data_IF_257157009403
#
_entry.id   IF_257157009403
#
_cell.length_a   1.000
_cell.length_b   1.000
_cell.length_c   1.000
_cell.angle_alpha   90.00
_cell.angle_beta   90.00
_cell.angle_gamma   90.00
#
_symmetry.space_group_name_H-M   'P 1'
#
loop_
_entity.id
_entity.type
_entity.pdbx_description
1 polymer ?
#
# COMPACT_ATOMS: atom_id res chain seq x y z
N UNK A 1 23.61 30.17 -5.60
CA UNK A 1 23.77 28.37 -4.73
C UNK A 1 22.16 27.97 -4.67
N UNK A 2 21.74 27.23 -5.47
CA UNK A 2 20.53 26.60 -5.57
C UNK A 2 20.38 25.40 -4.43
N UNK A 3 19.67 25.65 -3.50
CA UNK A 3 19.61 24.85 -2.74
C UNK A 3 18.60 23.22 -3.39
N UNK A 4 19.50 22.77 -3.74
CA UNK A 4 18.00 21.14 -4.02
C UNK A 4 17.96 20.80 -2.86
N UNK A 5 16.76 20.85 -3.29
CA UNK A 5 15.21 20.49 -2.38
C UNK A 5 15.99 19.00 -2.69
N UNK A 6 16.75 18.02 -2.04
CA UNK A 6 16.65 16.59 -2.02
C UNK A 6 15.04 16.63 -1.64
N UNK A 7 14.20 15.76 -2.55
CA UNK A 7 13.10 15.37 -2.24
C UNK A 7 13.08 14.00 -1.17
N UNK A 8 13.35 14.58 -0.14
CA UNK A 8 13.06 13.20 1.21
C UNK A 8 11.68 12.86 0.70
N UNK A 9 12.09 11.62 0.31
CA UNK A 9 10.78 10.69 -0.12
C UNK A 9 9.67 10.23 1.12
N UNK A 10 8.92 11.28 1.91
CA UNK A 10 7.67 11.37 2.18
C UNK A 10 7.72 9.66 2.54
N UNK A 11 7.92 9.11 3.98
CA UNK A 11 7.93 7.83 4.49
C UNK A 11 6.16 7.72 5.16
N UNK A 12 6.04 6.97 5.24
CA UNK A 12 4.49 5.65 5.93
C UNK A 12 5.00 5.72 7.31
N UNK A 13 5.16 5.73 8.10
CA UNK A 13 5.46 5.19 9.24
C UNK A 13 3.99 4.03 10.15
N UNK A 14 2.64 5.02 9.80
CA UNK A 14 1.46 4.66 10.71
C UNK A 14 0.40 5.04 9.27
N UNK A 15 -0.60 3.90 9.61
CA UNK A 15 -2.32 4.64 8.83
C UNK A 15 -2.96 4.05 10.30
N UNK A 16 -3.83 5.42 10.39
CA UNK A 16 -4.80 4.92 11.23
C UNK A 16 -6.17 5.20 10.85
N UNK A 17 -7.35 3.92 10.86
CA UNK A 17 -8.49 3.97 10.47
C UNK A 17 -9.60 4.85 11.43
N UNK A 18 -10.55 5.40 10.94
CA UNK A 18 -11.57 5.73 11.88
C UNK A 18 -13.23 5.29 10.92
N UNK A 19 -14.41 5.87 11.43
CA UNK A 19 -15.08 5.41 10.37
C UNK A 19 -15.75 6.54 9.24
N UNK A 20 -14.76 7.24 9.30
CA UNK A 20 -14.62 8.43 7.85
C UNK A 20 -13.41 8.45 6.61
N UNK A 21 -12.57 8.25 8.03
CA UNK A 21 -11.08 8.70 7.22
C UNK A 21 -9.94 7.67 7.50
N UNK A 22 -9.32 7.31 6.80
CA UNK A 22 -7.56 6.44 6.54
C UNK A 22 -7.15 8.07 6.71
N UNK A 23 -6.52 7.97 7.84
CA UNK A 23 -5.25 8.97 8.24
C UNK A 23 -3.79 8.59 7.94
N UNK A 24 -3.01 9.16 7.38
CA UNK A 24 -1.55 8.24 6.89
C UNK A 24 -0.15 9.12 7.53
N UNK A 25 0.61 8.83 8.22
CA UNK A 25 1.39 9.25 8.83
C UNK A 25 2.64 9.27 8.80
N UNK A 26 3.28 10.35 8.76
CA UNK A 26 5.07 10.05 8.45
C UNK A 26 5.61 9.56 10.03
N UNK A 27 7.14 9.29 9.93
CA UNK A 27 8.06 8.63 11.41
C UNK A 27 8.28 9.79 12.30
N UNK A 28 7.29 11.10 11.80
CA UNK A 28 7.64 11.97 13.25
C UNK A 28 6.01 12.06 13.70
N UNK A 29 5.45 11.64 13.75
CA UNK A 29 3.83 11.55 13.69
C UNK A 29 2.81 12.75 13.27
N UNK A 30 3.87 13.34 11.94
CA UNK A 30 2.78 14.60 11.26
C UNK A 30 2.05 13.32 10.50
N UNK A 31 0.54 13.78 9.97
CA UNK A 31 -0.14 13.53 9.17
C UNK A 31 0.16 14.27 7.54
N UNK A 32 0.47 12.92 7.04
CA UNK A 32 0.71 13.19 5.81
C UNK A 32 -0.16 13.06 4.49
N UNK A 33 -1.39 12.56 4.59
CA UNK A 33 -2.12 11.87 3.61
C UNK A 33 -3.40 11.71 4.36
N UNK A 34 -4.84 11.83 3.57
CA UNK A 34 -5.87 11.61 4.38
C UNK A 34 -6.89 11.39 2.99
N UNK A 35 -7.80 9.77 3.61
CA UNK A 35 -8.48 9.15 2.57
C UNK A 35 -9.64 8.70 3.34
N UNK A 36 -10.68 9.03 2.26
CA UNK A 36 -12.26 8.99 2.64
C UNK A 36 -12.58 7.05 3.13
N UNK A 37 -13.14 6.84 3.90
CA UNK A 37 -13.35 5.11 3.80
C UNK A 37 -14.33 4.79 3.08
N UNK A 38 -15.11 5.91 2.38
CA UNK A 38 -15.81 5.61 0.82
C UNK A 38 -15.16 4.82 0.27
N UNK A 39 -13.77 5.41 -0.06
CA UNK A 39 -13.18 5.03 -1.18
C UNK A 39 -13.10 3.57 -1.19
N UNK A 40 -12.74 3.37 -0.12
CA UNK A 40 -12.16 1.79 0.23
C UNK A 40 -11.49 1.57 1.63
N UNK A 41 -10.97 0.08 1.61
CA UNK A 41 -10.35 0.45 2.89
C UNK A 41 -8.65 0.17 3.08
N UNK A 42 -7.87 0.71 3.99
CA UNK A 42 -6.68 0.34 3.67
C UNK A 42 -6.40 -0.62 4.24
N UNK A 43 -6.15 -2.63 3.91
CA UNK A 43 -5.52 -3.54 4.32
C UNK A 43 -3.99 -3.96 5.08
N UNK A 44 -3.02 -2.92 3.84
CA UNK A 44 -1.65 -3.27 4.68
C UNK A 44 -1.07 -1.56 3.57
N UNK A 45 0.27 -1.23 4.11
CA UNK A 45 1.08 -0.56 3.93
C UNK A 45 2.19 -0.59 4.15
N UNK A 46 3.11 -0.44 3.55
CA UNK A 46 4.63 -0.38 3.45
C UNK A 46 5.24 1.09 3.57
N UNK A 47 6.76 1.00 4.14
CA UNK A 47 7.33 2.19 4.13
C UNK A 47 7.31 3.32 2.92
N UNK A 48 6.77 2.79 1.92
CA UNK A 48 6.81 4.25 0.91
C UNK A 48 5.48 3.90 -0.33
N UNK A 49 4.61 3.27 0.18
CA UNK A 49 2.92 3.02 -0.24
C UNK A 49 1.92 2.19 0.28
N UNK A 50 1.05 2.70 0.25
CA UNK A 50 -0.05 2.13 0.80
C UNK A 50 -1.23 1.26 -0.42
N UNK A 51 -1.75 0.42 0.46
CA UNK A 51 -2.66 -0.41 -0.81
C UNK A 51 -4.33 0.30 0.21
N UNK A 52 -4.78 0.50 -1.04
CA UNK A 52 -6.62 0.78 -0.69
C UNK A 52 -7.50 0.16 -1.58
N UNK A 53 -8.09 -1.25 -0.91
CA UNK A 53 -8.76 -2.21 -1.62
C UNK A 53 -10.28 -1.24 -1.78
N UNK A 54 -10.70 -1.11 -3.29
CA UNK A 54 -11.91 -0.49 -3.68
C UNK A 54 -12.81 -1.90 -4.22
N UNK A 55 -14.08 -2.56 -3.56
CA UNK A 55 -14.63 -3.34 -4.46
C UNK A 55 -13.43 -4.72 -4.93
N UNK A 56 -13.43 -5.20 -5.85
CA UNK A 56 -12.48 -6.02 -6.74
C UNK A 56 -11.46 -5.73 -6.87
N UNK A 57 -10.57 -4.19 -6.53
CA UNK A 57 -9.54 -4.19 -7.24
C UNK A 57 -8.12 -3.65 -5.74
N UNK A 58 -7.23 -3.75 -6.16
CA UNK A 58 -5.88 -3.14 -4.94
C UNK A 58 -5.62 -2.09 -5.40
N UNK A 59 -5.48 -0.55 -5.40
CA UNK A 59 -5.24 0.61 -5.95
C UNK A 59 -3.52 1.10 -5.20
N UNK A 60 -3.09 0.90 -5.39
CA UNK A 60 -1.65 1.06 -4.84
C UNK A 60 -1.05 2.34 -5.11
N UNK A 61 -0.94 2.79 -4.10
CA UNK A 61 -0.35 4.43 -3.94
C UNK A 61 1.01 5.09 -3.40
N UNK A 62 1.53 5.89 -3.71
CA UNK A 62 2.42 6.46 -2.90
C UNK A 62 2.65 7.56 -1.85
N UNK A 63 3.03 7.58 -0.72
CA UNK A 63 2.54 8.39 0.28
C UNK A 63 1.93 9.95 0.01
N UNK A 64 2.44 10.38 -0.98
CA UNK A 64 1.26 11.38 -1.71
C UNK A 64 0.12 11.39 -1.90
N UNK A 65 -0.27 10.41 -2.27
CA UNK A 65 -1.96 9.35 -2.78
C UNK A 65 -1.95 9.52 -3.92
N UNK A 66 -0.38 9.81 -4.96
CA UNK A 66 -0.53 9.55 -6.45
C UNK A 66 -0.57 7.74 -6.49
N UNK A 67 -1.22 7.62 -7.33
CA UNK A 67 -1.40 5.79 -7.64
C UNK A 67 -0.47 5.37 -8.58
N UNK A 68 -0.35 4.34 -8.33
CA UNK A 68 1.09 3.67 -8.74
C UNK A 68 0.46 2.60 -10.07
N UNK A 69 -0.28 1.94 -9.45
CA UNK A 69 -0.54 0.57 -10.17
C UNK A 69 -2.16 0.33 -9.48
N UNK A 70 -3.18 -0.63 -10.41
CA UNK A 70 -4.25 -0.83 -9.95
C UNK A 70 -4.05 -2.84 -10.10
N UNK A 71 -4.75 -3.36 -9.26
CA UNK A 71 -4.74 -5.01 -9.52
C UNK A 71 -6.27 -5.64 -9.02
N UNK A 72 -6.47 -6.34 -10.14
CA UNK A 72 -7.72 -7.22 -9.77
C UNK A 72 -7.93 -7.98 -8.70
N UNK A 73 -8.25 -8.07 -7.55
CA UNK A 73 -8.77 -8.85 -6.31
C UNK A 73 -8.60 -10.26 -6.73
N UNK A 74 -9.42 -10.71 -7.94
CA UNK A 74 -9.65 -11.63 -8.78
C UNK A 74 -8.35 -12.76 -9.04
N UNK A 75 -7.45 -11.71 -9.44
CA UNK A 75 -6.30 -12.18 -10.13
C UNK A 75 -4.85 -11.95 -8.84
N UNK A 76 -5.20 -10.88 -8.21
CA UNK A 76 -3.51 -11.08 -6.69
C UNK A 76 -4.17 -11.16 -5.42
N UNK A 77 -5.71 -11.85 -5.78
CA UNK A 77 -5.73 -12.55 -4.41
C UNK A 77 -6.39 -11.68 -2.98
N UNK A 78 -5.80 -11.66 -1.95
CA UNK A 78 -6.45 -11.33 -0.80
C UNK A 78 -5.04 -10.47 -0.36
N UNK A 79 -4.99 -9.17 0.05
CA UNK A 79 -3.48 -8.76 0.72
C UNK A 79 -3.27 -9.39 2.26
N UNK A 80 -1.98 -9.86 2.39
CA UNK A 80 -1.45 -10.47 3.93
C UNK A 80 -1.09 -9.32 4.52
N UNK A 81 -0.03 -8.79 4.00
CA UNK A 81 0.72 -7.87 4.52
C UNK A 81 1.70 -6.91 3.83
N UNK A 82 2.23 -5.80 3.66
CA UNK A 82 3.58 -5.31 3.24
C UNK A 82 4.96 -4.98 4.13
N UNK A 83 5.91 -5.14 3.47
CA UNK A 83 7.55 -4.96 4.23
C UNK A 83 8.24 -4.14 3.33
N UNK A 84 8.73 -3.07 3.22
CA UNK A 84 9.73 -2.15 2.53
C UNK A 84 9.04 -2.00 1.28
N UNK A 85 9.40 -2.19 0.19
CA UNK A 85 8.79 -1.95 -1.25
C UNK A 85 7.87 -2.96 -1.41
N UNK A 86 7.57 -3.58 -1.15
CA UNK A 86 6.61 -5.11 -1.44
C UNK A 86 5.62 -5.22 -0.46
N UNK A 87 4.63 -6.40 -1.11
CA UNK A 87 3.75 -6.59 -0.47
C UNK A 87 3.06 -8.11 -0.87
N UNK A 88 2.43 -8.74 -0.16
CA UNK A 88 2.02 -9.90 -0.24
C UNK A 88 0.37 -10.79 -0.16
N UNK A 89 0.18 -10.70 -1.50
CA UNK A 89 -1.48 -11.40 -1.73
C UNK A 89 -1.66 -12.60 -1.32
N UNK A 90 -2.82 -13.57 -0.92
CA UNK A 90 -2.93 -15.13 -0.85
C UNK A 90 -3.77 -15.16 -2.09
N UNK A 91 -3.64 -15.80 -3.01
CA UNK A 91 -4.93 -16.26 -3.93
C UNK A 91 -4.85 -18.41 -3.87
N UNK A 92 -6.10 -18.51 -2.85
CA UNK A 92 -6.14 -20.11 -2.43
C UNK A 92 -4.88 -20.47 -2.11
N UNK A 93 -3.92 -22.01 -2.10
CA UNK A 93 -2.86 -22.42 -1.20
C UNK A 93 -1.55 -21.26 -1.62
N UNK A 94 -1.54 -20.05 -2.69
CA UNK A 94 -0.48 -19.63 -3.04
C UNK A 94 -0.16 -17.81 -2.66
N UNK A 95 0.97 -17.90 -2.28
CA UNK A 95 1.43 -16.65 -1.59
C UNK A 95 1.99 -15.86 -2.98
N UNK A 96 2.09 -14.76 -3.35
CA UNK A 96 2.36 -13.82 -4.39
C UNK A 96 3.32 -12.54 -3.77
N UNK A 97 3.97 -12.78 -4.33
CA UNK A 97 4.85 -11.47 -4.00
C UNK A 97 5.02 -10.03 -4.83
N UNK A 98 4.52 -9.19 -4.90
CA UNK A 98 4.31 -7.92 -5.66
C UNK A 98 5.31 -6.57 -5.30
N UNK A 99 5.80 -6.16 -6.02
CA UNK A 99 6.28 -4.52 -5.83
C UNK A 99 5.66 -3.79 -5.93
N UNK A 100 5.79 -2.82 -4.95
CA UNK A 100 4.87 -1.53 -4.99
C UNK A 100 4.60 -0.90 -6.20
N UNK A 101 5.06 -0.94 -7.33
CA UNK A 101 4.68 -0.37 -9.11
C UNK A 101 3.49 -1.54 -9.43
N UNK A 102 3.28 -2.87 -8.37
CA UNK A 102 2.00 -4.07 -9.00
C UNK A 102 2.94 -4.66 -9.89
N UNK A 103 4.08 -5.20 -9.95
CA UNK A 103 4.84 -6.22 -10.36
C UNK A 103 4.97 -6.81 -9.42
N UNK A 104 5.12 -8.49 -10.22
CA UNK A 104 4.75 -9.83 -9.86
C UNK A 104 6.22 -9.97 -9.69
N UNK A 105 6.94 -10.37 -8.52
CA UNK A 105 8.34 -10.78 -8.31
C UNK A 105 8.27 -12.03 -8.16
N UNK A 106 7.57 -13.14 -7.18
CA UNK A 106 7.50 -13.79 -6.95
C UNK A 106 6.29 -14.78 -6.96
N UNK A 107 6.05 -16.09 -6.43
CA UNK A 107 5.14 -16.74 -6.59
C UNK A 107 5.62 -18.16 -5.61
N UNK A 108 4.93 -18.48 -4.23
CA UNK A 108 5.44 -19.80 -3.50
C UNK A 108 4.29 -20.15 -3.31
N UNK A 109 4.15 -21.70 -2.43
CA UNK A 109 2.74 -22.60 -2.03
C UNK A 109 3.23 -22.09 -0.42
N UNK A 110 1.79 -21.92 0.13
CA UNK A 110 2.24 -21.73 1.55
C UNK A 110 2.66 -22.53 2.54
N UNK A 111 3.10 -22.19 2.94
CA UNK A 111 3.85 -23.32 4.17
C UNK A 111 2.87 -23.58 4.94
N UNK A 112 2.79 -25.16 5.94
CA UNK A 112 2.18 -25.44 6.44
C UNK A 112 3.41 -26.02 8.06
#
# INVERSE_FOLDING_TARGET
MTVSVRLMAQSISYVESTRSWHYIYDEKGRKIHTVSTNQGTIPAYGSSFYILQSGSFLKIYDPKGRRLATLSTSGAGQVVGASGDTFTTKLGGWLYTWSKEGKKISVRWVQR
#
